data_IF_761446810425
#
_entry.id   IF_761446810425
#
_cell.length_a   1.000
_cell.length_b   1.000
_cell.length_c   1.000
_cell.angle_alpha   90.00
_cell.angle_beta   90.00
_cell.angle_gamma   90.00
#
_symmetry.space_group_name_H-M   'P 1'
#
loop_
_entity.id
_entity.type
_entity.pdbx_description
1 polymer ?
#
# COMPACT_ATOMS: atom_id res chain seq x y z
N UNK A 1 -48.83 -26.85 52.97
CA UNK A 1 -47.44 -26.89 52.28
C UNK A 1 -47.22 -27.35 50.94
N UNK A 2 -47.25 -28.44 50.67
CA UNK A 2 -46.98 -28.84 49.23
C UNK A 2 -47.25 -28.23 48.15
N UNK A 3 -48.53 -26.86 48.02
CA UNK A 3 -48.93 -26.47 47.08
C UNK A 3 -48.24 -25.06 46.60
N UNK A 4 -47.71 -24.78 47.96
CA UNK A 4 -47.05 -23.00 48.23
C UNK A 4 -45.54 -23.37 47.56
N UNK A 5 -44.81 -24.56 47.74
CA UNK A 5 -43.08 -24.74 47.47
C UNK A 5 -43.02 -24.94 45.22
N UNK A 6 -44.77 -25.43 45.33
CA UNK A 6 -44.69 -25.55 43.82
C UNK A 6 -45.12 -24.43 42.78
N UNK A 7 -45.82 -23.34 43.75
CA UNK A 7 -46.10 -21.97 42.78
C UNK A 7 -44.28 -20.89 42.59
N UNK A 8 -43.67 -21.53 43.69
CA UNK A 8 -42.51 -20.94 44.22
C UNK A 8 -41.02 -21.24 42.78
N UNK A 9 -41.21 -22.97 42.92
CA UNK A 9 -40.35 -23.55 42.05
C UNK A 9 -40.74 -22.79 40.52
N UNK A 10 -42.11 -22.97 40.05
CA UNK A 10 -42.48 -21.73 38.61
C UNK A 10 -42.05 -20.71 38.58
N UNK A 11 -42.54 -19.85 39.17
CA UNK A 11 -41.84 -18.28 39.14
C UNK A 11 -40.76 -18.17 39.50
N UNK A 12 -39.57 -19.05 39.82
CA UNK A 12 -38.17 -19.33 39.82
C UNK A 12 -37.61 -19.82 38.40
N UNK A 13 -38.51 -20.78 37.77
CA UNK A 13 -37.77 -20.57 36.11
C UNK A 13 -38.32 -19.92 35.44
N UNK A 14 -39.42 -19.67 35.47
CA UNK A 14 -39.97 -18.11 34.76
C UNK A 14 -38.68 -17.24 34.76
N UNK A 15 -37.89 -16.98 35.87
CA UNK A 15 -36.78 -15.49 35.79
C UNK A 15 -35.32 -16.20 35.24
N UNK A 16 -34.94 -17.79 34.88
CA UNK A 16 -34.17 -18.55 35.15
C UNK A 16 -34.12 -18.51 33.56
N UNK A 17 -34.80 -18.35 32.46
CA UNK A 17 -34.87 -18.14 31.41
C UNK A 17 -34.39 -16.82 30.75
N UNK A 18 -33.88 -15.40 30.75
CA UNK A 18 -32.79 -15.31 30.86
C UNK A 18 -31.82 -15.43 30.42
N UNK A 19 -31.84 -16.83 29.84
CA UNK A 19 -30.14 -17.82 29.09
C UNK A 19 -29.74 -16.42 28.35
N UNK A 20 -28.93 -16.00 28.39
CA UNK A 20 -28.49 -15.11 26.99
C UNK A 20 -28.60 -15.78 25.64
N UNK A 21 -29.91 -15.34 24.99
CA UNK A 21 -30.24 -15.13 23.47
C UNK A 21 -29.63 -14.18 23.05
N UNK A 22 -27.98 -14.75 22.73
CA UNK A 22 -27.26 -13.72 21.82
C UNK A 22 -27.74 -14.06 20.67
N UNK A 23 -28.03 -12.67 20.24
CA UNK A 23 -28.68 -12.23 19.06
C UNK A 23 -27.09 -12.65 18.22
N UNK A 24 -27.16 -14.08 17.77
CA UNK A 24 -26.55 -14.19 16.65
C UNK A 24 -27.51 -14.01 15.20
N UNK A 25 -28.62 -13.58 15.16
CA UNK A 25 -28.87 -13.63 14.06
C UNK A 25 -29.01 -11.65 13.81
N UNK A 26 -28.64 -11.41 14.63
CA UNK A 26 -28.30 -9.35 14.45
C UNK A 26 -27.02 -8.91 14.99
N UNK A 27 -25.88 -9.75 14.93
CA UNK A 27 -24.14 -9.10 15.09
C UNK A 27 -24.58 -7.77 15.38
N UNK A 28 -23.91 -6.86 16.95
CA UNK A 28 -23.88 -5.34 16.97
C UNK A 28 -23.27 -4.75 15.33
N UNK A 29 -23.23 -3.70 15.17
CA UNK A 29 -22.94 -3.85 13.95
C UNK A 29 -22.02 -2.82 14.68
N UNK A 30 -20.13 -3.06 14.36
CA UNK A 30 -19.39 -2.42 14.26
C UNK A 30 -19.36 -1.39 14.77
N UNK A 31 -18.46 -0.78 16.03
CA UNK A 31 -18.36 0.30 16.79
C UNK A 31 -17.23 1.73 15.49
N UNK A 32 -18.00 2.68 15.05
CA UNK A 32 -17.79 3.76 15.15
C UNK A 32 -17.47 4.56 15.85
N UNK A 33 -15.90 4.79 15.70
CA UNK A 33 -14.84 5.99 16.58
C UNK A 33 -14.99 7.17 16.14
N UNK A 34 -14.99 8.44 17.08
CA UNK A 34 -15.00 9.32 16.70
C UNK A 34 -13.77 10.07 18.32
N UNK A 35 -13.75 11.52 17.92
CA UNK A 35 -12.85 12.31 18.27
C UNK A 35 -12.85 12.32 19.38
N UNK A 36 -14.18 12.27 19.94
CA UNK A 36 -14.33 12.08 21.81
C UNK A 36 -13.73 10.79 22.09
N UNK A 37 -13.31 9.27 21.55
CA UNK A 37 -13.20 8.17 22.13
C UNK A 37 -11.34 8.00 22.08
N UNK A 38 -11.02 9.50 21.70
CA UNK A 38 -9.37 9.90 21.85
C UNK A 38 -9.30 11.14 22.46
N UNK A 39 -9.97 11.81 23.47
CA UNK A 39 -10.08 12.64 24.38
C UNK A 39 -8.71 12.54 25.57
N UNK A 40 -8.00 11.22 25.91
CA UNK A 40 -7.14 11.02 26.70
C UNK A 40 -5.79 10.84 25.84
N UNK A 41 -5.77 11.20 24.75
CA UNK A 41 -4.24 11.14 23.98
C UNK A 41 -4.62 12.28 23.26
N UNK A 42 -2.67 12.35 22.38
CA UNK A 42 -2.17 13.26 22.09
C UNK A 42 -2.60 13.02 20.55
N UNK A 43 -3.52 14.10 19.71
CA UNK A 43 -3.09 14.24 18.17
C UNK A 43 -1.96 14.32 17.55
N UNK A 44 -1.34 13.82 16.78
CA UNK A 44 -0.18 14.34 15.98
C UNK A 44 -0.89 14.45 14.30
N UNK A 45 0.08 15.43 13.77
CA UNK A 45 -0.29 14.99 11.84
C UNK A 45 0.69 13.88 11.49
N UNK A 46 0.12 13.65 10.42
CA UNK A 46 0.92 12.08 9.98
C UNK A 46 2.61 13.32 9.27
N UNK A 47 2.29 14.40 8.88
CA UNK A 47 3.49 15.10 8.82
C UNK A 47 5.06 14.85 9.95
N UNK A 48 4.17 15.48 11.28
CA UNK A 48 4.54 15.60 12.28
C UNK A 48 5.21 14.30 12.56
N UNK A 49 4.51 12.88 12.54
CA UNK A 49 4.80 11.80 12.72
C UNK A 49 5.91 10.94 11.84
N UNK A 50 6.59 12.28 10.45
CA UNK A 50 7.17 11.65 9.52
C UNK A 50 8.40 12.74 10.10
N UNK A 51 8.38 13.44 11.30
CA UNK A 51 9.29 14.01 11.72
C UNK A 51 10.02 13.50 12.71
N UNK A 52 9.22 13.18 13.31
CA UNK A 52 9.88 12.06 14.41
C UNK A 52 11.51 11.04 13.95
N UNK A 53 11.53 10.97 12.52
CA UNK A 53 12.10 10.10 12.26
C UNK A 53 13.20 11.04 11.29
N UNK A 54 12.95 12.28 10.93
CA UNK A 54 13.82 13.07 9.72
C UNK A 54 14.34 13.81 10.64
N UNK A 55 13.70 14.25 12.34
CA UNK A 55 14.72 14.90 13.32
C UNK A 55 16.10 13.98 13.56
N UNK A 56 16.00 13.22 13.34
CA UNK A 56 17.27 11.98 13.45
C UNK A 56 18.09 11.27 12.38
N UNK A 57 17.17 11.51 11.29
CA UNK A 57 17.98 10.58 9.89
C UNK A 57 17.48 11.37 8.76
N UNK A 58 18.00 11.26 7.77
CA UNK A 58 17.98 11.59 6.27
C UNK A 58 17.10 10.60 5.74
N UNK A 59 16.19 10.38 4.57
CA UNK A 59 16.13 9.74 3.35
C UNK A 59 17.22 9.49 2.50
N UNK A 60 18.16 10.02 2.27
CA UNK A 60 19.23 9.82 1.78
C UNK A 60 20.26 8.64 2.12
N UNK A 61 20.84 7.84 1.34
CA UNK A 61 21.99 7.08 1.50
C UNK A 61 20.96 5.74 2.47
N UNK A 62 19.65 6.14 2.87
CA UNK A 62 19.07 4.94 3.89
C UNK A 62 18.09 4.07 2.75
N UNK A 63 18.15 3.00 2.91
CA UNK A 63 17.21 1.47 2.40
C UNK A 63 18.20 0.89 1.22
N UNK A 64 19.03 0.38 1.58
CA UNK A 64 19.87 -0.75 0.55
C UNK A 64 19.10 -2.12 1.57
N UNK A 65 19.01 -1.90 2.80
CA UNK A 65 18.34 -2.87 3.99
C UNK A 65 19.47 -3.72 4.01
N UNK A 66 20.53 -3.56 3.78
CA UNK A 66 21.72 -4.78 4.03
C UNK A 66 22.32 -4.36 5.50
N UNK A 67 22.04 -3.73 6.06
CA UNK A 67 22.47 -3.70 7.58
C UNK A 67 21.70 -2.55 8.52
N UNK A 68 21.97 -2.38 9.27
CA UNK A 68 21.34 -1.40 10.24
C UNK A 68 21.93 0.48 10.02
N UNK A 69 23.00 -0.05 9.35
CA UNK A 69 23.69 0.92 9.04
C UNK A 69 22.90 2.20 7.86
N UNK A 70 21.90 1.54 7.57
CA UNK A 70 20.87 2.02 6.22
C UNK A 70 19.84 1.54 6.75
N UNK A 71 19.01 0.92 7.53
CA UNK A 71 17.69 0.49 7.93
C UNK A 71 17.63 1.29 8.83
N UNK A 72 17.08 2.33 9.13
CA UNK A 72 17.03 3.63 9.82
C UNK A 72 15.14 3.46 10.67
N UNK A 73 15.40 3.07 12.23
CA UNK A 73 13.68 3.60 12.60
C UNK A 73 14.05 4.49 13.97
N UNK A 74 12.72 4.81 14.38
CA UNK A 74 12.92 5.23 15.76
C UNK A 74 11.26 4.89 16.08
N UNK A 75 11.58 4.72 17.47
CA UNK A 75 10.33 4.15 18.20
C UNK A 75 9.93 5.60 18.96
N UNK A 76 8.26 5.37 18.52
CA UNK A 76 7.36 6.26 18.88
C UNK A 76 6.90 6.67 20.58
N UNK A 77 7.74 7.47 21.25
CA UNK A 77 7.04 8.01 22.53
C UNK A 77 5.33 8.25 22.86
N UNK A 78 6.07 8.43 23.82
CA UNK A 78 5.17 9.49 24.52
C UNK A 78 5.23 11.15 24.27
N UNK A 79 4.15 11.85 24.51
CA UNK A 79 3.89 13.48 24.59
C UNK A 79 5.07 13.99 25.58
N UNK A 80 5.63 15.08 25.37
CA UNK A 80 5.88 15.90 27.19
C UNK A 80 4.84 15.70 27.97
N UNK A 81 3.62 16.09 27.76
CA UNK A 81 3.03 15.70 29.17
C UNK A 81 2.71 14.31 29.18
N UNK A 82 3.31 12.95 28.29
CA UNK A 82 2.84 11.65 28.97
C UNK A 82 1.43 11.04 28.72
N UNK A 83 1.30 11.93 27.48
CA UNK A 83 -0.14 11.14 26.47
C UNK A 83 0.81 10.18 25.34
N UNK A 84 -0.20 9.19 25.12
CA UNK A 84 -0.13 8.37 23.71
C UNK A 84 -0.29 9.23 22.66
N UNK A 85 0.19 9.19 21.39
CA UNK A 85 0.09 9.59 19.95
C UNK A 85 -1.08 8.73 19.30
N UNK A 86 -2.28 9.42 18.75
CA UNK A 86 -2.66 9.06 17.81
C UNK A 86 -2.57 9.83 16.73
N UNK A 87 -2.78 8.99 15.40
CA UNK A 87 -3.09 9.87 14.14
C UNK A 87 -4.62 9.54 13.81
N UNK A 88 -4.88 10.43 12.78
CA UNK A 88 -6.36 10.35 12.28
C UNK A 88 -6.41 10.55 10.65
N UNK A 89 -6.89 9.44 9.63
CA UNK A 89 -6.80 10.18 8.74
C UNK A 89 -7.91 9.57 7.78
N UNK A 90 -8.03 9.66 6.15
CA UNK A 90 -8.81 8.95 5.45
C UNK A 90 -8.08 8.20 4.61
N UNK A 91 -8.81 6.60 4.38
CA UNK A 91 -8.31 5.76 4.24
C UNK A 91 -7.79 5.66 2.25
N UNK A 92 -6.92 5.33 1.39
CA UNK A 92 -6.61 5.63 0.31
C UNK A 92 -5.95 4.65 -0.31
N UNK A 93 -6.54 3.72 0.31
CA UNK A 93 -6.05 2.30 -0.29
C UNK A 93 -6.90 1.08 -0.27
N UNK A 94 -6.83 0.28 -1.39
CA UNK A 94 -7.33 -1.32 -0.76
C UNK A 94 -7.28 -2.06 -1.52
N UNK A 95 -6.75 -3.26 -0.96
CA UNK A 95 -6.33 -4.64 -0.77
C UNK A 95 -7.38 -5.75 -1.62
N UNK A 96 -8.33 -5.24 -1.95
CA UNK A 96 -9.76 -5.94 -2.84
C UNK A 96 -8.93 -6.20 -3.88
N UNK A 97 -8.35 -5.57 -4.82
CA UNK A 97 -7.95 -6.61 -5.93
C UNK A 97 -6.86 -7.36 -5.75
N UNK A 98 -5.78 -7.29 -4.74
CA UNK A 98 -4.45 -7.78 -4.05
C UNK A 98 -3.38 -7.48 -4.70
N UNK A 99 -3.62 -6.28 -5.04
CA UNK A 99 -2.49 -5.38 -5.72
C UNK A 99 -1.43 -4.88 -4.80
N UNK A 100 -2.47 -4.31 -3.96
CA UNK A 100 -2.05 -3.31 -2.41
C UNK A 100 -1.56 -4.63 -1.28
N UNK A 101 -0.96 -5.08 -0.59
CA UNK A 101 -0.78 -6.28 0.17
C UNK A 101 0.09 -5.59 1.49
N UNK A 102 -0.69 -6.33 2.46
CA UNK A 102 -0.64 -5.78 4.14
C UNK A 102 -0.51 -4.53 4.64
N UNK A 103 -1.17 -3.53 3.58
CA UNK A 103 -0.72 -2.28 3.66
C UNK A 103 -1.54 -1.14 3.94
N UNK A 104 -2.31 -0.45 4.81
CA UNK A 104 -3.34 0.97 4.80
C UNK A 104 -2.79 1.77 5.04
N UNK A 105 -3.01 2.69 3.73
CA UNK A 105 -2.26 4.15 3.12
C UNK A 105 -3.43 5.06 4.06
N UNK A 106 -3.11 5.77 4.92
CA UNK A 106 -3.98 6.83 5.15
C UNK A 106 -3.42 8.60 5.09
N UNK A 107 -4.52 9.25 4.75
CA UNK A 107 -4.10 10.35 4.42
C UNK A 107 -4.81 11.38 5.46
N UNK A 108 -3.82 12.53 5.64
CA UNK A 108 -4.36 14.10 6.40
C UNK A 108 -4.02 14.98 5.47
N UNK A 109 -4.03 16.40 6.09
CA UNK A 109 -4.63 17.35 5.29
C UNK A 109 -2.25 17.93 5.14
N UNK A 110 -2.04 17.16 6.39
CA UNK A 110 -0.03 17.65 5.92
C UNK A 110 0.64 16.64 5.27
N UNK A 111 0.07 15.12 4.94
CA UNK A 111 0.72 13.96 4.84
C UNK A 111 0.00 12.38 4.53
N UNK A 112 1.04 11.79 3.92
CA UNK A 112 0.27 10.41 3.66
C UNK A 112 1.34 9.22 4.62
N UNK A 113 0.60 8.27 5.09
CA UNK A 113 1.92 7.15 5.29
C UNK A 113 0.65 5.44 5.10
N UNK A 114 1.69 5.01 4.70
CA UNK A 114 2.05 3.51 5.01
C UNK A 114 1.65 2.76 6.92
N UNK A 115 0.55 2.32 6.92
CA UNK A 115 0.54 1.58 7.93
C UNK A 115 0.57 -0.34 7.50
N UNK A 116 1.38 -0.65 8.38
CA UNK A 116 2.02 -2.02 8.21
C UNK A 116 1.33 -3.07 8.68
N UNK A 117 0.13 -3.86 8.55
CA UNK A 117 -1.03 -4.77 9.05
C UNK A 117 -1.19 -5.96 8.37
N UNK A 118 -1.80 -6.65 8.18
CA UNK A 118 -2.21 -8.35 7.48
C UNK A 118 -3.37 -7.76 6.27
N UNK A 119 -4.03 -9.00 5.83
CA UNK A 119 -4.34 -8.52 4.64
C UNK A 119 -5.35 -9.06 4.81
N UNK A 120 -6.63 -8.65 3.51
CA UNK A 120 -7.91 -8.36 3.73
C UNK A 120 -8.97 -6.83 4.46
N UNK A 121 -8.05 -6.00 4.91
CA UNK A 121 -8.37 -4.71 5.17
C UNK A 121 -9.35 -4.15 5.18
N UNK A 122 -9.44 -4.01 3.40
CA UNK A 122 -10.93 -3.26 2.51
C UNK A 122 -11.83 -4.11 2.89
N UNK A 123 -12.63 -5.07 3.70
CA UNK A 123 -13.22 -5.43 4.65
C UNK A 123 -13.61 -4.41 5.87
N UNK A 124 -12.41 -4.62 6.69
CA UNK A 124 -12.67 -3.40 8.10
C UNK A 124 -12.53 -1.51 7.22
N UNK A 125 -11.82 -1.25 6.69
CA UNK A 125 -10.78 -0.48 6.17
C UNK A 125 -11.48 0.10 4.90
N UNK A 126 -13.12 -0.06 4.31
CA UNK A 126 -13.44 0.53 3.36
C UNK A 126 -12.55 1.55 2.63
N UNK A 127 -12.29 1.35 1.56
CA UNK A 127 -12.22 2.54 -0.12
C UNK A 127 -13.29 2.40 -1.19
N UNK A 128 -13.89 3.19 -1.79
CA UNK A 128 -14.64 2.84 -3.30
C UNK A 128 -13.52 3.22 -4.04
N UNK A 129 -14.67 3.41 -5.30
CA UNK A 129 -14.04 3.87 -7.13
C UNK A 129 -14.08 5.37 -6.77
N UNK A 130 -13.00 5.80 -7.57
CA UNK A 130 -13.07 6.99 -7.95
C UNK A 130 -14.15 6.93 -9.26
N UNK A 131 -14.90 7.94 -8.82
CA UNK A 131 -16.18 9.27 -9.46
C UNK A 131 -15.78 9.63 -10.20
N UNK A 132 -15.30 9.74 -11.34
CA UNK A 132 -15.20 11.13 -12.53
C UNK A 132 -15.94 12.24 -12.38
N UNK A 133 -16.86 12.15 -12.49
CA UNK A 133 -18.02 13.41 -12.52
C UNK A 133 -17.89 14.23 -11.17
N UNK A 134 -17.73 13.57 -9.95
CA UNK A 134 -17.59 14.44 -8.82
C UNK A 134 -15.90 14.47 -8.75
N UNK A 135 -14.91 14.46 -8.99
CA UNK A 135 -13.83 13.73 -8.90
C UNK A 135 -13.70 13.53 -7.12
N UNK A 136 -14.38 12.60 -6.48
CA UNK A 136 -14.57 11.61 -5.56
C UNK A 136 -14.39 10.22 -5.43
N UNK A 137 -13.60 9.87 -4.16
CA UNK A 137 -13.82 8.62 -3.41
C UNK A 137 -14.77 8.50 -2.50
N UNK A 138 -15.56 7.69 -2.10
CA UNK A 138 -16.13 6.79 -0.76
C UNK A 138 -15.21 6.59 0.04
N UNK A 139 -14.85 6.91 0.92
CA UNK A 139 -13.79 6.65 2.56
C UNK A 139 -14.21 6.66 3.71
N UNK A 140 -13.43 5.74 4.85
CA UNK A 140 -13.78 5.74 5.86
C UNK A 140 -12.83 6.57 6.50
N UNK A 141 -12.72 7.44 7.95
CA UNK A 141 -11.39 7.93 8.65
C UNK A 141 -11.33 6.68 9.61
N UNK A 142 -9.94 6.48 9.61
CA UNK A 142 -9.23 5.90 10.65
C UNK A 142 -8.19 6.23 11.90
N UNK A 143 -8.34 5.65 12.85
CA UNK A 143 -7.31 6.46 13.84
C UNK A 143 -6.36 5.31 14.19
N UNK A 144 -5.42 5.73 14.58
CA UNK A 144 -4.37 4.99 14.71
C UNK A 144 -3.33 5.11 15.91
N UNK A 145 -3.22 4.67 17.38
CA UNK A 145 -2.37 4.13 18.42
C UNK A 145 -0.68 4.53 17.52
N UNK A 146 -0.34 5.25 17.46
CA UNK A 146 1.34 5.05 16.85
C UNK A 146 2.41 5.25 18.19
N UNK A 147 2.06 5.33 19.57
CA UNK A 147 2.81 5.17 20.79
C UNK A 147 2.90 3.74 20.47
N UNK A 148 4.90 3.36 20.88
CA UNK A 148 5.12 2.17 20.99
C UNK A 148 5.32 1.43 19.54
N UNK A 149 4.54 1.97 18.39
CA UNK A 149 5.06 1.34 16.97
C UNK A 149 6.20 2.51 16.28
N UNK A 150 6.89 1.47 15.15
CA UNK A 150 8.50 2.37 14.75
C UNK A 150 7.70 2.68 13.75
N UNK A 151 8.20 4.32 13.32
CA UNK A 151 8.34 5.15 12.07
C UNK A 151 9.47 4.46 11.21
N UNK A 152 10.00 4.16 10.06
CA UNK A 152 11.22 3.39 9.88
C UNK A 152 11.21 3.63 8.59
N UNK A 153 12.31 3.24 7.68
CA UNK A 153 12.06 3.33 6.34
C UNK A 153 12.57 2.10 5.48
N UNK A 154 11.68 1.79 4.64
CA UNK A 154 11.83 0.92 3.20
C UNK A 154 11.97 1.39 2.12
N UNK A 155 13.20 1.70 1.37
CA UNK A 155 14.27 2.64 0.71
C UNK A 155 13.93 3.96 0.99
N UNK A 156 13.35 4.91 0.88
CA UNK A 156 13.31 6.25 0.88
C UNK A 156 11.65 6.34 1.24
N UNK A 157 11.12 5.51 1.49
CA UNK A 157 10.02 5.46 1.76
C UNK A 157 10.02 5.21 3.36
N UNK A 158 8.50 6.26 4.39
CA UNK A 158 8.86 6.18 5.22
C UNK A 158 7.22 5.41 5.88
N UNK A 159 7.22 4.31 6.78
CA UNK A 159 6.06 3.51 7.16
C UNK A 159 5.73 3.38 8.35
N UNK A 160 4.93 3.10 9.13
CA UNK A 160 4.29 2.27 10.33
C UNK A 160 4.49 1.35 10.90
N UNK A 161 5.19 0.56 12.22
CA UNK A 161 5.09 -0.89 12.07
C UNK A 161 5.28 -1.53 13.64
N UNK A 162 5.31 -2.73 13.92
CA UNK A 162 5.87 -3.07 14.72
C UNK A 162 7.41 -2.99 14.61
N UNK A 163 8.01 -3.75 16.01
CA UNK A 163 9.71 -3.42 15.94
C UNK A 163 10.25 -3.86 15.02
N UNK A 164 11.78 -3.19 14.50
CA UNK A 164 12.43 -3.73 13.32
C UNK A 164 12.79 -5.76 13.64
N UNK A 165 13.12 -5.89 12.18
CA UNK A 165 13.09 -7.36 12.07
C UNK A 165 14.90 -7.45 11.23
N UNK A 166 15.30 -8.64 11.34
CA UNK A 166 15.93 -9.11 10.80
C UNK A 166 16.00 -10.55 10.63
N UNK A 167 15.62 -10.76 9.20
CA UNK A 167 15.47 -11.97 8.56
C UNK A 167 16.36 -12.41 7.43
N UNK A 168 15.93 -13.61 6.92
CA UNK A 168 16.92 -14.34 5.47
C UNK A 168 15.96 -14.04 4.18
N UNK A 169 16.34 -13.64 3.23
CA UNK A 169 15.62 -13.44 1.97
C UNK A 169 16.02 -15.50 1.01
N UNK A 170 15.09 -15.60 0.64
CA UNK A 170 15.07 -16.23 -0.32
C UNK A 170 16.43 -17.37 -1.01
N UNK A 171 17.66 -16.27 -1.06
CA UNK A 171 18.73 -16.73 -1.68
C UNK A 171 19.47 -16.73 -0.15
N UNK A 172 19.33 -16.69 0.89
CA UNK A 172 19.91 -17.09 2.40
C UNK A 172 20.80 -15.38 2.91
N UNK A 173 20.64 -14.42 2.24
CA UNK A 173 21.50 -13.36 2.39
C UNK A 173 20.05 -12.74 3.77
N UNK A 174 20.56 -11.89 4.83
CA UNK A 174 19.68 -10.90 5.69
C UNK A 174 19.21 -10.38 4.97
N UNK A 175 18.24 -9.59 5.64
CA UNK A 175 17.67 -8.38 5.44
C UNK A 175 16.69 -7.93 6.53
N UNK A 176 16.97 -6.61 6.40
CA UNK A 176 17.15 -5.68 7.89
C UNK A 176 15.46 -4.87 7.05
N UNK A 177 14.72 -4.81 8.09
CA UNK A 177 13.47 -4.26 8.32
C UNK A 177 13.17 -3.27 9.48
N UNK A 178 13.16 -1.89 8.89
CA UNK A 178 13.27 -1.05 9.70
C UNK A 178 11.81 -1.07 11.00
N UNK A 179 10.89 -1.68 10.35
CA UNK A 179 9.68 -2.03 11.66
C UNK A 179 8.82 -3.13 10.31
N UNK A 180 8.32 -3.92 10.94
CA UNK A 180 7.04 -5.21 10.66
C UNK A 180 6.03 -4.94 10.52
N UNK A 181 5.37 -6.35 10.23
CA UNK A 181 3.64 -5.98 9.79
C UNK A 181 3.22 -6.29 11.21
N UNK A 182 2.07 -5.45 11.56
CA UNK A 182 1.34 -5.74 12.79
C UNK A 182 0.55 -7.06 12.13
N UNK A 183 0.39 -8.50 12.70
CA UNK A 183 -0.15 -9.63 11.71
C UNK A 183 -1.22 -9.77 12.59
N UNK A 184 -1.11 -9.98 14.12
CA UNK A 184 -2.57 -10.43 14.74
C UNK A 184 -3.26 -9.29 14.78
N UNK A 185 -5.02 -10.01 13.96
CA UNK A 185 -6.01 -9.23 14.25
C UNK A 185 -6.09 -8.91 15.56
N UNK A 186 -5.78 -9.22 16.75
CA UNK A 186 -6.25 -8.60 17.96
C UNK A 186 -5.21 -7.53 18.06
N UNK A 187 -3.62 -7.37 18.22
CA UNK A 187 -3.42 -6.20 18.29
C UNK A 187 -3.69 -4.90 17.10
N UNK A 188 -4.29 -5.76 16.03
CA UNK A 188 -4.89 -4.53 15.39
C UNK A 188 -5.63 -3.86 15.66
N UNK A 189 -6.73 -4.81 16.16
CA UNK A 189 -7.98 -4.36 16.97
C UNK A 189 -7.69 -3.33 18.53
N UNK A 190 -6.57 -3.37 19.00
CA UNK A 190 -6.44 -2.36 19.99
C UNK A 190 -5.87 -1.14 19.41
N UNK A 191 -5.48 -1.24 18.46
CA UNK A 191 -4.40 0.14 17.97
C UNK A 191 -5.29 0.93 16.27
N UNK A 192 -5.86 0.55 15.88
CA UNK A 192 -6.62 0.13 14.35
C UNK A 192 -8.24 0.61 14.48
N UNK A 193 -8.85 1.83 14.30
CA UNK A 193 -9.85 1.92 15.02
C UNK A 193 -10.79 2.56 13.36
N UNK A 194 -11.84 2.19 12.78
CA UNK A 194 -12.75 2.17 12.03
C UNK A 194 -13.32 3.94 12.62
N UNK A 195 -13.35 4.58 11.77
CA UNK A 195 -14.17 6.12 12.03
C UNK A 195 -14.95 6.21 11.03
N UNK A 196 -16.03 7.48 11.35
CA UNK A 196 -17.66 7.31 10.18
C UNK A 196 -16.81 7.51 8.88
N UNK A 197 -17.72 7.28 8.08
CA UNK A 197 -17.65 7.58 6.23
C UNK A 197 -17.17 8.82 6.09
N UNK A 198 -16.85 9.33 5.10
CA UNK A 198 -16.43 10.00 4.60
C UNK A 198 -15.65 10.33 3.03
N UNK A 199 -15.05 10.92 2.35
CA UNK A 199 -14.53 11.03 0.86
C UNK A 199 -13.30 11.75 0.84
N UNK A 200 -12.71 10.95 -0.38
CA UNK A 200 -11.75 11.95 -0.77
C UNK A 200 -11.76 12.72 -2.01
N UNK A 201 -11.62 13.64 -2.03
CA UNK A 201 -11.71 14.49 -3.22
C UNK A 201 -10.49 15.03 -3.86
N UNK A 202 -10.58 15.21 -4.93
CA UNK A 202 -9.19 16.00 -6.45
C UNK A 202 -9.30 17.58 -5.87
N UNK A 203 -7.89 17.60 -5.52
CA UNK A 203 -6.91 18.65 -5.36
C UNK A 203 -7.01 18.60 -3.62
N UNK A 204 -7.71 17.69 -3.23
CA UNK A 204 -7.56 18.34 -1.56
C UNK A 204 -6.71 16.21 -1.18
N UNK A 205 -7.26 15.60 -0.88
CA UNK A 205 -6.48 14.23 -0.38
C UNK A 205 -5.74 13.96 -1.82
N UNK A 206 -6.91 13.55 -2.89
CA UNK A 206 -6.17 12.86 -4.67
C UNK A 206 -5.61 14.05 -4.75
N UNK A 207 -4.19 14.27 -5.20
CA UNK A 207 -3.15 15.16 -6.07
C UNK A 207 -3.05 14.81 -7.58
N UNK A 208 -3.26 16.14 -7.99
CA UNK A 208 -2.59 15.96 -9.60
C UNK A 208 -0.80 16.18 -10.11
N UNK A 209 -0.64 15.30 -10.75
CA UNK A 209 0.51 15.85 -11.48
C UNK A 209 0.34 15.95 -12.64
N UNK A 210 0.73 16.79 -13.63
CA UNK A 210 0.59 17.06 -14.92
C UNK A 210 2.09 16.89 -15.43
N UNK A 211 2.72 17.26 -17.18
CA UNK A 211 4.02 17.56 -17.66
C UNK A 211 4.20 19.01 -16.49
N UNK A 212 3.22 20.01 -16.66
CA UNK A 212 3.71 21.02 -16.47
C UNK A 212 4.25 21.16 -14.86
N UNK A 213 3.88 20.45 -13.96
CA UNK A 213 4.07 20.61 -12.41
C UNK A 213 4.60 19.35 -11.90
N UNK A 214 5.21 18.28 -12.78
CA UNK A 214 5.92 17.49 -12.18
C UNK A 214 7.20 17.45 -11.59
N UNK A 215 8.14 18.49 -11.72
CA UNK A 215 9.22 18.92 -11.00
C UNK A 215 8.45 19.31 -9.60
N UNK A 216 7.59 19.81 -8.73
CA UNK A 216 7.03 19.72 -7.55
C UNK A 216 7.21 18.21 -6.89
N UNK A 217 6.71 17.37 -7.40
CA UNK A 217 6.79 15.80 -7.15
C UNK A 217 7.83 15.47 -7.29
N UNK A 218 9.21 16.18 -7.76
CA UNK A 218 10.57 15.19 -7.90
C UNK A 218 11.77 15.68 -6.66
N UNK A 219 12.29 14.92 -6.49
CA UNK A 219 13.51 15.07 -5.61
C UNK A 219 13.00 15.75 -4.29
N UNK A 220 13.48 16.57 -3.45
CA UNK A 220 13.36 16.57 -1.75
C UNK A 220 12.83 17.72 -1.95
N UNK A 221 12.04 18.67 -2.99
CA UNK A 221 10.39 18.64 -3.19
C UNK A 221 9.34 17.68 -3.02
N UNK A 222 9.57 16.76 -3.93
CA UNK A 222 8.61 15.46 -3.65
C UNK A 222 8.50 14.82 -2.45
N UNK A 223 9.30 15.09 -1.57
CA UNK A 223 9.52 14.27 -0.18
C UNK A 223 8.14 14.04 0.15
N UNK A 224 7.20 15.27 0.59
CA UNK A 224 6.33 15.07 1.16
C UNK A 224 5.12 14.35 0.95
N UNK A 225 4.94 14.45 -0.46
CA UNK A 225 3.58 13.41 -1.09
C UNK A 225 4.02 12.14 -1.41
N UNK A 226 5.41 11.93 -0.82
CA UNK A 226 4.85 10.51 -0.53
C UNK A 226 4.08 9.66 0.15
N UNK A 227 3.41 8.40 -0.43
CA UNK A 227 2.34 7.67 -0.01
C UNK A 227 1.31 8.03 -0.35
N UNK A 228 0.85 9.38 -0.91
CA UNK A 228 -0.32 10.12 -1.23
C UNK A 228 -1.16 9.51 -2.63
N UNK A 229 -2.27 9.60 -2.21
CA UNK A 229 -2.84 8.93 -3.70
C UNK A 229 -2.47 10.78 -4.69
N UNK A 230 -2.23 9.77 -5.96
CA UNK A 230 -2.23 10.97 -6.90
C UNK A 230 -2.72 10.04 -8.61
N UNK A 231 -3.37 11.48 -8.99
CA UNK A 231 -3.44 11.09 -10.99
C UNK A 231 -2.21 11.39 -11.57
N UNK A 232 -1.75 10.76 -12.51
CA UNK A 232 -0.70 10.99 -12.97
C UNK A 232 -1.99 11.57 -14.61
N UNK A 233 -1.94 12.90 -15.11
CA UNK A 233 -2.44 13.21 -16.04
C UNK A 233 -1.80 13.41 -17.23
N UNK A 234 -2.63 12.42 -18.61
CA UNK A 234 -1.71 12.25 -19.42
C UNK A 234 -0.51 11.72 -19.88
N UNK A 235 -0.36 10.77 -19.19
CA UNK A 235 0.97 10.06 -18.79
C UNK A 235 1.18 9.56 -20.24
N UNK A 236 2.56 8.77 -21.30
CA UNK A 236 2.50 8.22 -22.32
C UNK A 236 3.15 6.79 -22.06
N UNK A 237 2.67 5.94 -22.08
CA UNK A 237 3.40 4.55 -22.04
C UNK A 237 4.48 4.17 -22.62
N UNK A 238 5.44 3.86 -22.38
CA UNK A 238 6.90 3.54 -23.11
C UNK A 238 7.80 2.29 -22.90
N UNK A 239 7.72 1.49 -24.24
CA UNK A 239 8.35 -0.04 -24.45
C UNK A 239 9.70 0.54 -24.48
N UNK A 240 10.72 -0.78 -24.34
CA UNK A 240 12.07 -0.77 -24.20
C UNK A 240 12.91 -0.53 -22.79
N UNK A 241 14.31 -0.67 -22.88
CA UNK A 241 15.18 -1.06 -21.83
C UNK A 241 15.47 0.28 -21.04
N UNK A 242 15.82 0.65 -19.87
CA UNK A 242 15.86 1.55 -19.60
C UNK A 242 16.86 1.22 -18.23
N UNK A 243 17.99 1.49 -18.50
CA UNK A 243 19.30 0.58 -17.72
C UNK A 243 19.17 -0.42 -17.99
N UNK A 244 18.97 -1.46 -16.60
CA UNK A 244 19.11 -3.06 -16.85
C UNK A 244 17.55 -3.36 -16.37
N UNK A 245 16.83 -2.48 -16.80
CA UNK A 245 15.55 -2.34 -16.58
C UNK A 245 14.75 -2.73 -17.53
N UNK A 246 13.80 -3.70 -17.82
CA UNK A 246 12.94 -3.76 -19.48
C UNK A 246 11.43 -3.66 -18.62
N UNK A 247 11.17 -2.68 -19.55
CA UNK A 247 9.39 -2.84 -19.70
C UNK A 247 8.55 -2.72 -21.28
N UNK A 248 7.59 -3.07 -21.11
CA UNK A 248 6.74 -3.91 -19.89
C UNK A 248 7.00 -4.99 -19.58
N UNK A 249 7.28 -5.34 -18.28
CA UNK A 249 8.01 -6.23 -17.51
C UNK A 249 7.70 -7.20 -16.24
N UNK A 250 7.60 -8.72 -16.29
CA UNK A 250 7.74 -9.16 -14.88
C UNK A 250 8.87 -8.85 -14.43
N UNK A 251 8.73 -9.63 -13.37
CA UNK A 251 10.04 -10.30 -12.47
C UNK A 251 9.84 -10.69 -10.99
N UNK A 252 11.04 -11.19 -11.12
CA UNK A 252 11.54 -12.16 -9.89
C UNK A 252 12.55 -11.42 -8.98
N UNK A 253 12.35 -11.28 -7.67
CA UNK A 253 13.78 -10.64 -7.05
C UNK A 253 13.81 -11.40 -5.44
N UNK A 254 13.52 -12.34 -6.23
CA UNK A 254 13.84 -13.58 -4.87
C UNK A 254 15.23 -14.48 -5.02
N UNK A 255 15.56 -14.25 -6.47
CA UNK A 255 16.84 -14.94 -6.87
C UNK A 255 18.18 -13.71 -7.34
N UNK A 256 19.31 -13.98 -7.25
CA UNK A 256 20.19 -13.44 -7.93
C UNK A 256 21.19 -13.73 -9.17
N UNK A 257 21.53 -13.56 -10.36
CA UNK A 257 20.35 -11.29 -10.45
C UNK A 257 19.16 -11.92 -10.51
N UNK A 258 18.51 -10.86 -10.26
CA UNK A 258 17.05 -10.23 -10.25
C UNK A 258 16.74 -10.27 -12.07
N UNK A 259 15.45 -11.72 -12.08
CA UNK A 259 15.37 -11.68 -13.04
C UNK A 259 14.39 -11.06 -13.70
N UNK A 260 14.34 -10.36 -14.57
CA UNK A 260 12.94 -10.14 -15.60
C UNK A 260 12.95 -10.48 -17.22
N UNK A 261 11.75 -10.33 -17.03
CA UNK A 261 11.56 -10.35 -18.85
C UNK A 261 10.50 -9.63 -19.43
N UNK A 262 10.00 -9.34 -20.74
CA UNK A 262 9.50 -8.41 -21.56
C UNK A 262 8.13 -9.55 -21.21
N UNK A 263 7.04 -8.89 -21.06
CA UNK A 263 6.03 -9.08 -20.60
C UNK A 263 4.66 -8.31 -20.76
N UNK A 264 3.38 -8.53 -21.43
CA UNK A 264 2.58 -7.09 -21.80
C UNK A 264 1.42 -7.83 -21.23
N UNK A 265 1.53 -8.33 -20.58
CA UNK A 265 0.32 -8.26 -19.13
C UNK A 265 0.99 -7.22 -17.40
N UNK A 266 -0.32 -6.80 -16.96
CA UNK A 266 0.38 -6.21 -15.75
C UNK A 266 0.52 -7.11 -14.59
N UNK A 267 1.00 -8.35 -14.67
CA UNK A 267 1.73 -9.07 -13.77
C UNK A 267 2.03 -10.61 -14.26
N UNK A 268 3.02 -11.35 -14.00
CA UNK A 268 2.74 -12.69 -14.40
C UNK A 268 1.96 -13.62 -12.80
N UNK A 269 1.04 -14.21 -13.51
CA UNK A 269 -0.22 -15.09 -12.89
C UNK A 269 -0.41 -16.86 -13.46
N UNK A 270 0.05 -17.42 -13.31
CA UNK A 270 -0.03 -18.66 -14.35
C UNK A 270 0.88 -20.17 -13.10
N UNK A 271 -0.03 -21.26 -13.03
CA UNK A 271 0.25 -22.20 -12.37
C UNK A 271 0.76 -21.94 -11.01
N UNK A 272 0.12 -21.47 -10.39
CA UNK A 272 0.94 -21.27 -8.87
C UNK A 272 2.05 -20.15 -8.56
N UNK A 273 2.94 -19.58 -10.00
CA UNK A 273 3.55 -18.80 -9.66
C UNK A 273 3.39 -17.16 -9.86
N UNK A 274 3.75 -16.72 -9.37
CA UNK A 274 3.06 -15.04 -8.88
C UNK A 274 4.08 -14.05 -8.65
N UNK A 275 4.50 -13.27 -10.11
CA UNK A 275 5.43 -12.67 -9.93
C UNK A 275 5.09 -11.18 -10.52
N UNK A 276 6.06 -9.46 -9.71
CA UNK A 276 5.84 -8.66 -9.98
C UNK A 276 5.68 -8.44 -11.70
N UNK A 277 4.99 -7.24 -11.77
CA UNK A 277 4.59 -6.66 -13.64
C UNK A 277 5.57 -5.19 -13.09
N UNK A 278 5.56 -4.54 -14.28
CA UNK A 278 6.46 -3.06 -14.45
C UNK A 278 5.99 -2.77 -15.63
N UNK A 279 5.63 -1.60 -15.97
CA UNK A 279 4.85 -0.85 -16.76
C UNK A 279 5.69 0.64 -16.68
N UNK A 280 6.23 1.03 -17.62
CA UNK A 280 6.50 2.68 -17.83
C UNK A 280 6.06 3.42 -18.14
N UNK A 281 5.82 4.93 -17.54
CA UNK A 281 4.87 5.76 -17.93
C UNK A 281 5.85 7.06 -18.09
N UNK A 282 5.69 8.19 -19.05
CA UNK A 282 6.13 9.35 -18.98
C UNK A 282 5.80 10.71 -19.63
N UNK A 283 5.86 11.75 -19.12
CA UNK A 283 5.80 12.80 -20.12
C UNK A 283 6.87 13.06 -21.03
N UNK A 284 7.58 12.37 -21.16
CA UNK A 284 8.82 12.77 -22.41
C UNK A 284 8.36 12.06 -23.42
N UNK A 285 8.66 12.80 -24.95
CA UNK A 285 8.17 12.29 -26.23
C UNK A 285 9.12 10.91 -26.43
N UNK A 286 10.26 10.04 -25.90
CA UNK A 286 10.96 9.01 -26.49
C UNK A 286 10.97 8.38 -25.16
N UNK A 287 11.15 7.07 -25.24
CA UNK A 287 11.50 6.26 -24.03
C UNK A 287 13.56 7.07 -23.16
N UNK A 288 12.79 7.07 -22.11
CA UNK A 288 14.25 7.92 -20.98
C UNK A 288 14.91 7.15 -21.06
N UNK A 289 16.10 8.02 -20.51
CA UNK A 289 17.53 7.20 -20.43
C UNK A 289 17.95 6.41 -18.92
N UNK A 290 16.94 6.85 -17.87
CA UNK A 290 16.85 7.33 -16.35
C UNK A 290 15.54 6.58 -16.03
N UNK A 291 15.58 5.96 -14.87
CA UNK A 291 13.96 5.83 -14.55
C UNK A 291 13.85 6.65 -13.17
N UNK A 292 14.86 7.18 -12.32
CA UNK A 292 14.88 8.63 -11.64
C UNK A 292 14.86 9.76 -12.09
N UNK A 293 13.76 9.81 -13.01
CA UNK A 293 13.67 11.46 -13.61
C UNK A 293 12.58 11.80 -13.65
N UNK A 294 12.31 13.04 -13.31
CA UNK A 294 10.50 14.20 -13.13
C UNK A 294 10.09 13.63 -14.60
N UNK A 295 9.09 13.08 -13.74
CA UNK A 295 7.64 12.91 -15.01
C UNK A 295 8.02 11.57 -15.68
N UNK A 296 8.61 10.94 -15.17
CA UNK A 296 9.29 9.22 -15.25
C UNK A 296 8.61 8.63 -14.17
N UNK A 297 7.55 7.57 -14.70
CA UNK A 297 6.72 6.75 -13.65
C UNK A 297 7.14 5.27 -13.98
N UNK A 298 6.94 4.76 -12.63
CA UNK A 298 6.96 3.01 -13.47
C UNK A 298 5.34 2.66 -12.31
N UNK A 299 4.74 2.21 -12.97
CA UNK A 299 3.75 1.54 -12.40
C UNK A 299 3.86 -0.33 -11.89
N UNK A 300 3.90 -0.57 -10.60
CA UNK A 300 4.44 -2.19 -10.02
C UNK A 300 3.14 -2.77 -9.44
N UNK A 301 3.09 -3.67 -9.60
CA UNK A 301 2.14 -4.50 -9.93
C UNK A 301 2.09 -5.87 -9.03
N UNK A 302 0.40 -6.85 -8.86
CA UNK A 302 1.16 -7.68 -8.18
C UNK A 302 0.86 -9.02 -8.81
N UNK A 303 1.27 -9.93 -8.99
CA UNK A 303 0.79 -11.63 -9.75
C UNK A 303 -0.01 -12.05 -9.02
N UNK A 304 -0.28 -11.38 -7.76
CA UNK A 304 -1.65 -12.37 -6.91
C UNK A 304 -2.61 -10.72 -7.32
N UNK A 305 -2.69 -10.01 -7.81
CA UNK A 305 -3.88 -9.13 -8.24
C UNK A 305 -5.08 -9.98 -9.51
N UNK A 306 -6.19 -9.60 -8.94
CA UNK A 306 -7.25 -9.99 -10.46
C UNK A 306 -7.01 -9.58 -11.27
N UNK A 307 -6.09 -8.83 -11.94
CA UNK A 307 -5.86 -8.01 -13.02
C UNK A 307 -4.51 -8.13 -13.46
N UNK A 308 -3.65 -9.26 -12.93
CA UNK A 308 -2.19 -9.32 -13.39
C UNK A 308 -2.53 -10.16 -14.60
N UNK A 309 -3.39 -10.74 -15.16
CA UNK A 309 -3.59 -11.57 -16.64
C UNK A 309 -3.98 -10.09 -17.77
N UNK A 310 -4.19 -9.32 -17.01
CA UNK A 310 -5.05 -8.36 -17.99
C UNK A 310 -4.25 -7.73 -18.71
N UNK A 311 -4.40 -7.50 -20.34
CA UNK A 311 -3.09 -6.50 -21.38
C UNK A 311 -2.65 -5.15 -20.89
N UNK A 312 -0.90 -4.77 -21.07
CA UNK A 312 -1.16 -4.03 -20.56
C UNK A 312 -1.57 -3.00 -21.88
N UNK A 313 -1.49 -1.47 -21.41
CA UNK A 313 -1.55 0.03 -22.20
C UNK A 313 -0.33 0.03 -23.44
N UNK A 314 -0.48 -0.01 -24.78
CA UNK A 314 0.02 0.30 -25.97
C UNK A 314 1.28 1.51 -25.63
N UNK A 315 2.45 0.52 -26.42
CA UNK A 315 3.59 1.46 -26.51
C UNK A 315 2.98 3.18 -27.35
N UNK A 316 3.33 4.33 -26.59
CA UNK A 316 2.39 5.12 -27.25
C UNK A 316 1.16 5.69 -27.22
N UNK A 317 0.77 4.88 -26.41
CA UNK A 317 -0.88 5.26 -26.35
C UNK A 317 -0.75 6.39 -24.60
N UNK A 318 -1.70 7.37 -24.36
CA UNK A 318 -1.49 8.60 -23.60
C UNK A 318 -2.86 8.33 -22.33
N UNK A 319 -3.00 8.94 -21.20
CA UNK A 319 -4.39 8.34 -20.64
C UNK A 319 -3.60 8.76 -18.94
N UNK A 320 -4.66 8.72 -18.37
CA UNK A 320 -4.62 8.85 -16.40
C UNK A 320 -4.27 7.68 -16.11
N UNK A 321 -3.54 7.92 -14.90
CA UNK A 321 -3.52 6.85 -13.87
C UNK A 321 -3.25 7.74 -12.50
N UNK A 322 -4.31 6.94 -11.77
CA UNK A 322 -4.64 7.32 -10.02
C UNK A 322 -3.67 6.13 -9.54
N UNK A 323 -2.93 6.25 -8.59
CA UNK A 323 -1.83 5.67 -8.14
C UNK A 323 -1.28 5.99 -6.38
N UNK A 324 -0.83 5.78 -5.76
CA UNK A 324 -0.36 6.01 -4.45
C UNK A 324 1.23 6.20 -4.96
N UNK A 325 1.77 7.21 -4.81
CA UNK A 325 3.05 7.44 -5.12
C UNK A 325 4.00 7.44 -4.24
N UNK A 326 5.25 6.51 -4.94
CA UNK A 326 5.74 6.03 -4.23
C UNK A 326 7.54 6.18 -4.36
N UNK A 327 8.43 6.20 -3.85
CA UNK A 327 9.45 6.05 -4.10
C UNK A 327 10.61 4.60 -3.98
N UNK A 328 11.26 4.14 -4.78
CA UNK A 328 11.99 2.99 -4.54
C UNK A 328 13.72 3.19 -4.87
N UNK A 329 14.09 3.90 -4.13
CA UNK A 329 15.39 4.42 -4.56
C UNK A 329 16.00 4.89 -3.15
N UNK A 330 17.53 4.82 -2.96
CA UNK A 330 18.05 4.63 -1.91
C UNK A 330 18.98 6.34 -2.12
N UNK A 331 18.54 6.73 -2.52
CA UNK A 331 19.77 8.59 -2.85
C UNK A 331 18.82 9.25 -3.98
N UNK A 332 18.69 10.51 -3.94
CA UNK A 332 18.23 11.18 -5.07
C UNK A 332 18.37 11.03 -6.17
N UNK A 333 19.70 10.58 -6.44
CA UNK A 333 20.65 10.44 -7.81
C UNK A 333 20.89 9.24 -8.01
N UNK A 334 20.43 8.44 -7.56
CA UNK A 334 20.63 6.48 -7.69
C UNK A 334 20.09 6.07 -9.31
N UNK A 335 20.94 5.83 -10.15
CA UNK A 335 20.31 6.15 -11.54
C UNK A 335 19.33 4.56 -11.55
N UNK A 336 19.30 3.73 -10.37
CA UNK A 336 17.91 2.42 -10.41
C UNK A 336 16.56 2.83 -9.80
N UNK A 337 16.78 4.41 -9.26
CA UNK A 337 15.68 4.46 -8.22
C UNK A 337 14.71 4.55 -9.12
N UNK A 338 13.28 4.70 -8.62
CA UNK A 338 12.16 4.99 -9.71
C UNK A 338 11.16 5.56 -8.95
N UNK A 339 10.29 6.68 -9.06
CA UNK A 339 8.99 6.63 -8.57
C UNK A 339 8.04 5.64 -8.90
N UNK A 340 8.32 5.17 -7.90
CA UNK A 340 7.24 3.61 -8.35
C UNK A 340 5.79 3.60 -7.54
N UNK A 341 4.89 3.67 -8.45
CA UNK A 341 3.28 4.15 -8.19
C UNK A 341 2.85 2.69 -8.15
N UNK A 342 1.82 2.55 -7.49
CA UNK A 342 0.77 1.65 -7.20
C UNK A 342 -0.39 1.82 -6.99
N UNK A 343 -1.41 0.82 -7.97
CA UNK A 343 -2.87 1.30 -8.46
C UNK A 343 -3.16 0.31 -7.12
N UNK A 344 -4.62 0.80 -6.72
CA UNK A 344 -5.57 0.23 -6.33
C UNK A 344 -6.30 -0.72 -6.40
N UNK A 345 -7.16 -0.40 -8.05
CA UNK A 345 -7.81 -1.02 -9.13
C UNK A 345 -7.23 -1.20 -10.47
N UNK A 346 -7.60 -2.07 -11.35
CA UNK A 346 -7.33 -2.17 -12.65
C UNK A 346 -8.13 -0.40 -13.34
N UNK A 347 -9.29 -0.19 -12.82
CA UNK A 347 -10.04 1.10 -13.40
C UNK A 347 -9.22 2.05 -12.63
N UNK A 348 -8.37 2.28 -12.26
CA UNK A 348 -7.72 3.25 -12.04
C UNK A 348 -6.37 3.92 -13.00
N UNK A 349 -6.33 2.55 -13.75
CA UNK A 349 -5.64 2.97 -15.11
C UNK A 349 -6.40 3.37 -16.57
N UNK A 350 -6.86 4.75 -16.70
CA UNK A 350 -7.66 5.47 -17.18
C UNK A 350 -8.10 5.75 -18.47
N UNK A 351 -6.83 4.78 -19.21
CA UNK A 351 -6.83 4.54 -20.24
C UNK A 351 -8.10 4.24 -21.46
N UNK A 352 -8.30 4.93 -22.79
CA UNK A 352 -9.09 4.38 -23.65
C UNK A 352 -9.02 3.04 -23.84
N UNK A 353 -10.48 2.42 -23.93
CA UNK A 353 -10.42 1.11 -23.98
C UNK A 353 -9.34 0.28 -25.26
N UNK A 354 -9.54 1.13 -26.34
CA UNK A 354 -8.48 0.62 -27.92
C UNK A 354 -7.11 0.82 -27.66
N UNK A 355 -6.41 1.81 -26.57
CA UNK A 355 -4.94 1.79 -26.07
C UNK A 355 -4.83 0.68 -25.50
N UNK A 356 -5.21 -0.30 -24.69
CA UNK A 356 -4.85 -1.48 -24.19
C UNK A 356 -4.64 -2.75 -25.48
N UNK A 357 -3.83 -2.93 -25.27
CA UNK A 357 -3.43 -4.55 -26.27
C UNK A 357 -4.63 -5.79 -26.40
N UNK A 358 -4.95 -6.30 -27.33
CA UNK A 358 -5.53 -7.32 -27.56
C UNK A 358 -4.93 -8.85 -26.92
N UNK A 359 -5.85 -9.69 -27.00
CA UNK A 359 -4.69 -10.72 -25.99
C UNK A 359 -4.14 -11.56 -27.31
N UNK A 360 -4.65 -11.59 -28.47
CA UNK A 360 -4.25 -11.77 -29.67
C UNK A 360 -2.34 -10.88 -30.06
N UNK A 361 -2.51 -9.68 -29.47
CA UNK A 361 -1.54 -8.74 -29.72
C UNK A 361 -0.26 -9.50 -28.76
N UNK A 362 -1.03 -9.70 -27.36
CA UNK A 362 0.06 -10.08 -26.35
C UNK A 362 0.57 -11.29 -26.46
N UNK A 363 0.15 -12.28 -26.94
CA UNK A 363 0.36 -13.54 -27.41
C UNK A 363 1.80 -13.26 -28.92
N UNK A 364 1.40 -12.64 -29.40
CA UNK A 364 2.04 -12.31 -30.70
C UNK A 364 3.74 -11.33 -30.22
N UNK A 365 3.27 -10.62 -29.26
CA UNK A 365 4.26 -9.70 -28.97
C UNK A 365 5.14 -10.57 -27.95
N UNK A 366 4.51 -10.98 -27.15
CA UNK A 366 5.58 -12.00 -25.51
C UNK A 366 6.61 -13.12 -26.39
N UNK A 367 7.85 -12.75 -26.08
CA UNK A 367 8.54 -13.71 -26.66
C UNK A 367 8.43 -15.03 -25.65
N UNK A 368 9.15 -16.61 -26.48
CA UNK A 368 8.38 -17.37 -25.93
C UNK A 368 9.26 -17.45 -24.41
N UNK A 369 10.14 -17.42 -24.74
CA UNK A 369 11.63 -17.67 -23.31
C UNK A 369 10.82 -16.74 -22.16
N UNK A 370 9.66 -15.43 -22.40
CA UNK A 370 9.07 -14.65 -21.06
C UNK A 370 8.27 -15.62 -20.41
N UNK A 371 7.75 -16.69 -21.13
CA UNK A 371 6.87 -18.13 -20.49
C UNK A 371 7.71 -18.78 -19.16
N UNK A 372 9.25 -18.75 -19.82
CA UNK A 372 9.72 -19.72 -18.53
C UNK A 372 10.11 -19.07 -17.72
N UNK A 373 9.56 -19.26 -16.09
CA UNK A 373 9.55 -18.67 -15.03
C UNK A 373 10.36 -19.45 -14.37
N UNK A 374 11.40 -18.95 -13.38
CA UNK A 374 12.58 -19.57 -12.26
C UNK A 374 11.36 -20.29 -11.44
N UNK A 375 11.91 -21.48 -11.15
CA UNK A 375 11.32 -22.33 -9.91
C UNK A 375 10.65 -21.71 -8.72
N UNK A 376 9.46 -21.09 -8.28
CA UNK A 376 8.93 -20.94 -7.42
C UNK A 376 8.26 -21.36 -6.23
N UNK A 377 8.41 -22.97 -6.41
CA UNK A 377 7.60 -23.60 -5.02
C UNK A 377 8.92 -23.67 -3.92
N UNK A 378 7.93 -23.66 -3.25
CA UNK A 378 8.54 -23.77 -1.88
C UNK A 378 9.08 -25.00 -1.38
N UNK A 379 9.95 -25.35 -1.58
CA UNK A 379 10.40 -26.81 -1.44
C UNK A 379 11.98 -26.72 -0.74
N UNK A 380 11.48 -26.86 0.39
CA UNK A 380 12.21 -27.34 1.85
C UNK A 380 12.98 -26.71 2.36
N UNK A 381 12.26 -26.33 3.53
CA UNK A 381 13.01 -25.73 5.02
C UNK A 381 12.88 -26.79 5.82
N UNK A 382 13.39 -27.90 5.34
CA UNK A 382 14.35 -29.28 5.93
C UNK A 382 15.36 -28.74 6.72
N UNK A 383 15.08 -29.03 8.13
CA UNK A 383 16.23 -28.42 9.07
C UNK A 383 16.26 -27.06 9.89
#
# INVERSE_FOLDING_TARGET
>A
MKKIFQLCAVLAVMFAVTGCYNDFDAPKPAKVYTDEDFAGMKHISIADVKQIFLKKYTLEKTGSNTGWDDTKYVQIGQSPDGLDYYIKGKVQSSDEEGNVYKSLYLVDDSGAIEVKLTTGLYFTYPMGRFDKATGTIPSNWVYVKVSGLYIGNYRMMLSLGEGPTDSYNKVGEHKFYANSNIEDPTEIRKRVFLGGETQLELGKEILEITEANCDDFFGQNGQQYFGRLVILRGVTCRYGTVGSNIYPAWMYTDIRPVMNKVWYRWAFSNAGTNLYGSVLFTYDSTLPSTTNKKGVYTVRTSGYSRFAQYPVVRDGAKGDIMAIFGIYSKDWTYNYGAYQCTVNYFDDIMFDKDAFLTEAEVEELTPADSWVTPDTSDDEYTE
#
